data_IF_185597060143
#
_entry.id   IF_185597060143
#
_cell.length_a   1.000
_cell.length_b   1.000
_cell.length_c   1.000
_cell.angle_alpha   90.00
_cell.angle_beta   90.00
_cell.angle_gamma   90.00
#
_symmetry.space_group_name_H-M   'P 1'
#
loop_
_entity.id
_entity.type
_entity.pdbx_description
1 polymer ?
#
# COMPACT_ATOMS: atom_id res chain seq x y z
N UNK A 1 -101.84 -21.81 -11.75
CA UNK A 1 -101.42 -21.36 -10.39
C UNK A 1 -100.03 -21.21 -10.42
N UNK A 2 -99.02 -20.29 -10.92
CA UNK A 2 -97.91 -20.53 -10.34
C UNK A 2 -96.74 -19.48 -9.77
N UNK A 3 -96.17 -20.39 -8.86
CA UNK A 3 -95.42 -20.39 -7.51
C UNK A 3 -93.97 -19.73 -8.27
N UNK A 4 -93.70 -18.34 -7.73
CA UNK A 4 -92.47 -17.54 -7.96
C UNK A 4 -91.63 -18.05 -6.93
N UNK A 5 -90.43 -18.73 -7.19
CA UNK A 5 -89.47 -19.01 -6.42
C UNK A 5 -88.42 -17.71 -6.29
N UNK A 6 -88.75 -17.11 -5.13
CA UNK A 6 -87.45 -16.02 -5.25
C UNK A 6 -86.09 -16.73 -4.64
N UNK A 7 -84.93 -16.56 -5.62
CA UNK A 7 -83.78 -17.19 -5.46
C UNK A 7 -82.60 -16.03 -4.84
N UNK A 8 -82.62 -16.07 -2.86
CA UNK A 8 -81.67 -14.93 -3.00
C UNK A 8 -80.50 -15.89 -2.33
N UNK A 9 -79.33 -15.81 -3.30
CA UNK A 9 -78.37 -16.35 -3.30
C UNK A 9 -77.20 -15.84 -2.29
N UNK A 10 -77.39 -16.49 -0.91
CA UNK A 10 -76.57 -15.97 0.37
C UNK A 10 -75.19 -16.67 -0.40
N UNK A 11 -74.30 -16.12 -0.54
CA UNK A 11 -73.28 -16.40 -0.72
C UNK A 11 -72.15 -16.42 0.76
N UNK A 12 -72.42 -17.09 1.72
CA UNK A 12 -71.56 -17.08 2.63
C UNK A 12 -70.26 -17.43 2.36
N UNK A 13 -68.99 -17.23 2.33
CA UNK A 13 -67.94 -17.00 2.25
C UNK A 13 -67.50 -17.44 3.65
N UNK A 14 -66.82 -19.35 3.51
CA UNK A 14 -66.82 -19.68 4.54
C UNK A 14 -65.16 -18.77 5.74
N UNK A 15 -65.73 -18.84 6.87
CA UNK A 15 -64.74 -18.05 7.29
C UNK A 15 -63.23 -17.94 7.51
N UNK A 16 -62.91 -19.31 7.19
CA UNK A 16 -61.43 -19.66 7.06
C UNK A 16 -61.00 -18.78 5.46
N UNK A 17 -61.61 -18.28 4.88
CA UNK A 17 -61.54 -17.41 3.68
C UNK A 17 -60.72 -16.12 3.65
N UNK A 18 -61.49 -15.40 4.85
CA UNK A 18 -61.23 -14.59 5.49
C UNK A 18 -59.75 -14.45 6.21
N UNK A 19 -59.85 -15.37 6.98
CA UNK A 19 -58.37 -15.80 7.88
C UNK A 19 -57.30 -15.69 7.07
N UNK A 20 -57.78 -16.66 5.42
CA UNK A 20 -56.38 -16.89 4.19
C UNK A 20 -56.31 -15.36 4.05
N UNK A 21 -57.35 -14.15 3.56
CA UNK A 21 -56.94 -13.25 2.91
C UNK A 21 -56.44 -12.21 3.98
N UNK A 22 -56.40 -12.19 4.91
CA UNK A 22 -56.05 -11.08 6.02
C UNK A 22 -54.49 -12.29 6.20
N UNK A 23 -54.49 -13.07 6.17
CA UNK A 23 -52.76 -13.52 6.20
C UNK A 23 -52.04 -13.46 5.14
N UNK A 24 -52.16 -13.39 3.81
CA UNK A 24 -51.79 -12.91 2.64
C UNK A 24 -51.33 -11.30 2.80
N UNK A 25 -52.53 -10.33 3.25
CA UNK A 25 -52.27 -8.98 3.38
C UNK A 25 -51.55 -8.69 4.48
N UNK A 26 -51.17 -9.08 5.66
CA UNK A 26 -50.09 -9.22 6.52
C UNK A 26 -48.75 -9.57 6.05
N UNK A 27 -48.78 -11.02 5.57
CA UNK A 27 -47.31 -11.62 4.77
C UNK A 27 -47.15 -10.53 3.34
N UNK A 28 -48.07 -9.67 3.24
CA UNK A 28 -47.27 -8.35 1.75
C UNK A 28 -47.22 -7.26 2.17
N UNK A 29 -47.64 -7.11 3.35
CA UNK A 29 -47.32 -5.86 4.18
C UNK A 29 -45.44 -5.92 4.70
N UNK A 30 -45.97 -7.32 5.59
CA UNK A 30 -44.36 -7.04 6.20
C UNK A 30 -43.28 -7.43 5.26
N UNK A 31 -43.28 -7.76 3.55
CA UNK A 31 -42.58 -8.03 3.07
C UNK A 31 -42.60 -6.34 2.19
N UNK A 32 -43.42 -5.66 2.07
CA UNK A 32 -43.48 -4.51 2.10
C UNK A 32 -42.40 -3.37 2.84
N UNK A 33 -43.39 -3.72 4.23
CA UNK A 33 -42.41 -3.28 5.26
C UNK A 33 -40.52 -3.48 5.18
N UNK A 34 -40.50 -4.97 5.25
CA UNK A 34 -39.26 -4.93 5.02
C UNK A 34 -38.13 -4.79 4.20
N UNK A 35 -38.70 -4.67 2.72
CA UNK A 35 -37.97 -3.66 1.73
C UNK A 35 -37.68 -2.40 1.81
N UNK A 36 -38.50 -1.48 2.45
CA UNK A 36 -38.08 -0.57 2.92
C UNK A 36 -37.25 -0.02 3.84
N UNK A 37 -37.70 -0.64 4.86
CA UNK A 37 -36.22 -1.14 6.17
C UNK A 37 -35.05 -0.99 5.37
N UNK A 38 -35.79 -2.05 4.54
CA UNK A 38 -33.85 -2.71 3.64
C UNK A 38 -33.28 -1.48 3.34
N UNK A 39 -33.60 -1.10 2.33
CA UNK A 39 -33.47 0.36 1.77
C UNK A 39 -33.21 1.36 2.32
N UNK A 40 -33.92 1.90 3.39
CA UNK A 40 -33.80 2.62 4.56
C UNK A 40 -32.15 2.67 5.50
N UNK A 41 -31.68 1.60 5.45
CA UNK A 41 -30.59 0.62 6.46
C UNK A 41 -29.47 0.77 4.81
N UNK A 42 -29.89 0.49 3.81
CA UNK A 42 -28.73 0.86 2.76
C UNK A 42 -28.26 1.97 2.71
N UNK A 43 -29.44 2.55 2.46
CA UNK A 43 -28.82 4.41 2.96
C UNK A 43 -28.21 5.13 3.47
N UNK A 44 -28.51 4.23 5.03
CA UNK A 44 -27.66 5.22 6.20
C UNK A 44 -26.33 4.25 6.48
N UNK A 45 -26.06 2.73 6.48
CA UNK A 45 -25.10 2.14 6.37
C UNK A 45 -24.18 3.03 5.28
N UNK A 46 -24.53 2.84 3.95
CA UNK A 46 -23.74 3.68 3.15
C UNK A 46 -23.10 5.34 3.55
N UNK A 47 -24.30 6.16 4.29
CA UNK A 47 -23.61 7.23 4.78
C UNK A 47 -22.54 7.17 6.10
N UNK A 48 -22.52 6.14 6.47
CA UNK A 48 -21.43 5.45 7.99
C UNK A 48 -20.25 5.27 7.22
N UNK A 49 -20.56 4.51 5.85
CA UNK A 49 -19.03 4.48 5.01
C UNK A 49 -18.37 5.21 4.58
N UNK A 50 -19.48 6.33 4.06
CA UNK A 50 -18.71 7.82 3.44
C UNK A 50 -18.59 8.72 4.89
N UNK A 51 -18.08 8.97 5.79
CA UNK A 51 -18.10 9.51 6.80
C UNK A 51 -17.85 11.18 6.45
N UNK A 52 -16.55 11.07 5.54
CA UNK A 52 -15.92 12.18 5.00
C UNK A 52 -16.51 12.98 3.53
N UNK A 53 -17.27 11.80 3.33
CA UNK A 53 -18.27 12.11 1.98
C UNK A 53 -17.69 11.30 0.95
N UNK A 54 -18.28 12.38 -0.33
CA UNK A 54 -18.08 11.90 -1.94
C UNK A 54 -16.49 12.58 -2.09
N UNK A 55 -15.97 11.83 -3.44
CA UNK A 55 -14.76 12.14 -3.61
C UNK A 55 -14.56 11.65 -5.36
N UNK A 56 -14.24 12.72 -5.97
CA UNK A 56 -14.64 12.19 -7.53
C UNK A 56 -12.39 12.65 -8.34
N UNK A 57 -12.70 10.99 -8.49
CA UNK A 57 -10.95 10.71 -9.17
C UNK A 57 -11.25 11.09 -10.71
N UNK A 58 -10.17 12.51 -10.36
CA UNK A 58 -10.07 12.95 -11.81
C UNK A 58 -9.20 11.76 -12.65
N UNK A 59 -9.19 11.55 -13.83
CA UNK A 59 -8.68 10.50 -14.54
C UNK A 59 -8.89 10.99 -16.19
N UNK A 60 -7.81 11.41 -16.69
CA UNK A 60 -7.44 11.53 -17.94
C UNK A 60 -7.11 10.65 -18.90
N UNK A 61 -8.02 10.66 -19.74
CA UNK A 61 -8.11 9.32 -21.16
C UNK A 61 -7.30 9.82 -22.64
N UNK A 62 -6.50 9.84 -23.44
CA UNK A 62 -6.62 10.00 -24.74
C UNK A 62 -7.26 9.64 -25.58
N UNK A 63 -8.14 10.21 -26.39
CA UNK A 63 -9.10 9.61 -27.07
C UNK A 63 -9.27 7.98 -27.68
N UNK A 64 -7.83 7.71 -28.15
CA UNK A 64 -8.07 6.31 -28.33
C UNK A 64 -7.97 5.54 -27.35
N UNK A 65 -7.72 5.84 -25.79
CA UNK A 65 -7.56 4.77 -24.85
C UNK A 65 -9.33 5.62 -23.74
N UNK A 66 -10.08 6.18 -24.17
CA UNK A 66 -11.29 6.75 -23.56
C UNK A 66 -12.51 5.78 -23.06
N UNK A 67 -12.60 4.94 -24.16
CA UNK A 67 -13.48 3.79 -24.06
C UNK A 67 -13.04 2.99 -22.78
N UNK A 68 -11.68 2.46 -22.99
CA UNK A 68 -11.17 1.09 -21.79
C UNK A 68 -10.78 1.87 -20.61
N UNK A 69 -10.56 3.78 -20.88
CA UNK A 69 -10.33 4.30 -19.60
C UNK A 69 -12.02 4.08 -19.02
N UNK A 70 -13.45 4.27 -19.61
CA UNK A 70 -14.20 4.24 -18.87
C UNK A 70 -14.98 2.78 -18.87
N UNK A 71 -14.53 2.23 -19.26
CA UNK A 71 -15.10 0.75 -18.99
C UNK A 71 -14.15 0.39 -17.80
N UNK A 72 -13.48 0.28 -17.23
CA UNK A 72 -12.13 0.33 -15.93
C UNK A 72 -13.21 1.21 -14.86
N UNK A 73 -13.37 2.89 -15.35
CA UNK A 73 -13.95 3.35 -14.52
C UNK A 73 -15.33 2.58 -13.55
N UNK A 74 -16.03 2.65 -14.51
CA UNK A 74 -17.65 2.18 -14.49
C UNK A 74 -16.96 1.09 -13.99
N UNK A 75 -16.56 -0.17 -13.79
CA UNK A 75 -16.14 -1.21 -13.18
C UNK A 75 -15.51 -1.13 -11.80
N UNK A 76 -15.11 -0.19 -11.10
CA UNK A 76 -14.55 0.64 -10.42
C UNK A 76 -15.70 1.32 -9.52
N UNK A 77 -16.29 2.20 -10.20
CA UNK A 77 -17.88 2.94 -9.63
C UNK A 77 -19.37 2.03 -9.27
N UNK A 78 -19.29 0.43 -9.97
CA UNK A 78 -19.74 -0.29 -9.62
C UNK A 78 -19.28 -1.30 -8.04
N UNK A 79 -18.50 -0.73 -7.99
CA UNK A 79 -17.57 -1.75 -6.36
C UNK A 79 -17.90 -0.65 -5.25
N UNK A 80 -18.64 0.10 -5.53
CA UNK A 80 -18.65 1.28 -4.35
C UNK A 80 -17.33 1.70 -3.22
N UNK A 81 -16.31 1.78 -4.05
CA UNK A 81 -15.09 1.70 -3.40
C UNK A 81 -15.18 3.32 -2.52
N UNK A 82 -14.33 2.87 -0.77
CA UNK A 82 -14.18 3.99 0.48
C UNK A 82 -12.78 3.91 0.48
N UNK A 83 -11.97 5.35 -0.11
CA UNK A 83 -11.04 5.43 0.45
C UNK A 83 -10.51 6.64 1.49
N UNK A 84 -10.11 6.46 2.68
CA UNK A 84 -10.44 7.36 3.41
C UNK A 84 -11.30 7.90 3.82
N UNK A 85 -12.03 7.01 4.31
CA UNK A 85 -13.53 7.34 4.77
C UNK A 85 -14.57 8.09 3.99
N UNK A 86 -14.23 8.83 2.42
CA UNK A 86 -14.92 8.94 1.34
C UNK A 86 -14.97 7.81 0.69
N UNK A 87 -16.60 8.13 -0.34
CA UNK A 87 -16.95 7.47 -1.41
C UNK A 87 -16.60 7.97 -2.62
N UNK A 88 -15.38 6.97 -3.43
CA UNK A 88 -14.61 7.60 -4.38
C UNK A 88 -15.54 6.96 -6.06
N UNK A 89 -15.87 7.84 -6.70
CA UNK A 89 -16.04 7.72 -7.78
C UNK A 89 -15.26 8.26 -9.09
N UNK A 90 -14.86 7.15 -9.95
CA UNK A 90 -13.42 7.30 -11.21
C UNK A 90 -14.31 8.71 -12.00
N UNK A 91 -14.43 10.01 -12.45
CA UNK A 91 -14.63 10.19 -13.53
C UNK A 91 -13.68 10.25 -14.72
N UNK A 92 -13.59 10.02 -15.86
CA UNK A 92 -12.83 10.20 -17.30
C UNK A 92 -13.19 11.53 -17.96
N UNK A 93 -11.92 12.01 -18.11
CA UNK A 93 -11.77 13.41 -19.52
C UNK A 93 -11.18 13.05 -20.12
N UNK A 94 -11.97 12.66 -21.47
CA UNK A 94 -10.88 12.98 -22.78
C UNK A 94 -10.26 14.30 -22.51
N UNK A 95 -8.31 13.95 -22.85
CA UNK A 95 -7.64 14.70 -23.09
C UNK A 95 -6.94 14.52 -24.29
N UNK A 96 -6.26 14.76 -25.12
CA UNK A 96 -5.18 14.43 -25.92
C UNK A 96 -4.12 14.57 -25.30
N UNK A 97 -2.87 13.77 -25.39
CA UNK A 97 -2.03 13.73 -24.73
C UNK A 97 -1.20 15.03 -25.00
N UNK A 98 -0.94 15.79 -25.99
CA UNK A 98 -0.95 17.16 -26.29
C UNK A 98 -1.23 18.35 -25.51
N UNK A 99 -2.86 18.14 -25.14
CA UNK A 99 -3.44 19.07 -24.61
C UNK A 99 -2.72 19.06 -23.05
N UNK A 100 -3.56 17.69 -22.72
CA UNK A 100 -2.89 17.32 -20.99
C UNK A 100 -1.71 17.96 -20.81
N UNK A 101 -0.54 17.69 -21.93
CA UNK A 101 1.04 18.56 -21.53
C UNK A 101 0.68 19.83 -20.91
N UNK A 102 -0.03 20.56 -21.59
CA UNK A 102 0.10 22.21 -21.63
C UNK A 102 -0.98 22.47 -20.68
N UNK A 103 -2.08 21.64 -20.22
CA UNK A 103 -2.27 21.96 -18.99
C UNK A 103 -2.02 21.55 -17.24
N UNK A 104 -1.03 20.62 -17.70
CA UNK A 104 -0.08 20.24 -16.04
C UNK A 104 0.19 21.20 -15.27
N UNK A 105 0.50 22.81 -15.72
CA UNK A 105 1.14 23.85 -14.99
C UNK A 105 -0.67 23.92 -14.20
N UNK A 106 -1.28 24.11 -14.80
CA UNK A 106 -2.44 24.29 -13.99
C UNK A 106 -3.54 23.68 -13.33
N UNK A 107 -3.74 22.24 -14.01
CA UNK A 107 -4.53 21.25 -13.69
C UNK A 107 -3.72 19.97 -14.04
N UNK A 108 -3.41 18.48 -12.69
CA UNK A 108 -3.01 17.52 -12.95
C UNK A 108 -3.92 16.31 -12.73
N UNK A 109 -4.74 15.36 -13.45
CA UNK A 109 -5.24 14.28 -12.87
C UNK A 109 -4.38 13.54 -12.16
N UNK A 110 -5.38 12.77 -11.12
CA UNK A 110 -4.60 11.64 -10.23
C UNK A 110 -4.05 10.44 -11.26
N UNK A 111 -4.79 10.06 -12.26
CA UNK A 111 -4.69 9.00 -13.22
C UNK A 111 -4.38 9.22 -14.29
N UNK A 112 -3.53 8.97 -15.40
CA UNK A 112 -3.58 9.56 -16.89
C UNK A 112 -3.45 8.28 -17.57
N UNK A 113 -4.27 7.87 -18.50
CA UNK A 113 -4.30 7.05 -19.98
C UNK A 113 -3.75 7.10 -21.14
N UNK A 114 -2.54 7.62 -21.31
CA UNK A 114 -1.72 8.22 -22.15
C UNK A 114 -1.99 7.38 -23.61
N UNK A 115 -1.92 8.18 -24.89
CA UNK A 115 -1.69 7.14 -25.85
C UNK A 115 -0.36 7.24 -26.46
N UNK A 116 0.96 7.60 -26.01
CA UNK A 116 1.66 7.50 -26.28
C UNK A 116 3.11 8.35 -24.65
N UNK A 117 3.06 7.05 -23.78
CA UNK A 117 3.22 7.23 -22.38
C UNK A 117 4.83 7.39 -22.45
N UNK A 118 5.80 6.97 -23.38
CA UNK A 118 6.86 7.27 -23.50
C UNK A 118 7.36 8.80 -23.94
N UNK A 119 6.24 9.66 -24.55
CA UNK A 119 6.36 10.35 -25.11
C UNK A 119 6.09 11.42 -23.85
N UNK A 120 4.93 10.78 -23.14
CA UNK A 120 4.06 11.72 -21.96
C UNK A 120 5.45 12.09 -20.97
N UNK A 121 6.09 10.81 -20.22
CA UNK A 121 6.40 10.55 -18.94
C UNK A 121 7.74 11.80 -18.79
N UNK A 122 8.62 12.25 -19.98
CA UNK A 122 9.85 12.64 -20.01
C UNK A 122 9.24 14.48 -19.79
N UNK A 123 8.25 14.84 -20.66
CA UNK A 123 7.78 16.05 -20.96
C UNK A 123 6.44 16.11 -19.35
N UNK A 124 6.30 15.34 -18.62
CA UNK A 124 5.06 15.51 -17.63
C UNK A 124 6.22 15.89 -16.29
N UNK A 125 7.10 15.25 -16.59
CA UNK A 125 8.96 15.46 -15.57
C UNK A 125 9.20 17.20 -15.42
N UNK A 126 9.10 17.93 -16.65
CA UNK A 126 9.48 19.05 -17.11
C UNK A 126 8.39 19.99 -15.88
N UNK A 127 7.44 19.88 -16.33
CA UNK A 127 5.80 20.72 -15.53
C UNK A 127 6.56 20.24 -13.69
N UNK A 128 7.40 19.23 -13.21
CA UNK A 128 7.13 18.95 -12.19
C UNK A 128 6.20 17.66 -11.75
N UNK A 129 5.74 17.27 -12.73
CA UNK A 129 4.58 16.12 -12.65
C UNK A 129 5.50 14.83 -12.62
N UNK A 130 5.04 13.74 -11.55
CA UNK A 130 5.85 12.45 -11.97
C UNK A 130 4.86 11.41 -11.50
N UNK A 131 5.05 10.14 -12.20
CA UNK A 131 4.76 9.09 -11.72
C UNK A 131 4.86 8.57 -11.22
N UNK A 132 3.62 7.59 -10.15
CA UNK A 132 4.08 6.99 -9.06
C UNK A 132 4.04 5.59 -9.10
N UNK A 133 4.76 4.61 -8.45
CA UNK A 133 5.06 3.50 -8.58
C UNK A 133 5.68 2.71 -9.96
N UNK A 134 6.66 1.62 -9.46
CA UNK A 134 7.32 1.13 -10.71
C UNK A 134 6.39 0.53 -11.83
N UNK A 135 4.78 0.04 -11.34
CA UNK A 135 4.20 -0.96 -12.62
C UNK A 135 2.93 -0.23 -12.38
N UNK A 136 2.69 -0.10 -13.55
CA UNK A 136 1.48 0.52 -14.04
C UNK A 136 0.26 -0.50 -15.23
N UNK A 137 -1.32 -0.73 -14.63
CA UNK A 137 -2.05 -1.48 -15.45
C UNK A 137 -1.82 -1.08 -16.47
N UNK A 138 -2.79 -1.87 -17.19
CA UNK A 138 -2.78 -1.79 -19.04
C UNK A 138 -4.30 -1.83 -19.53
N UNK A 139 -4.91 -0.81 -19.90
CA UNK A 139 -6.21 -0.87 -20.67
C UNK A 139 -6.43 -1.27 -22.07
N UNK A 140 -7.03 -1.66 -22.89
CA UNK A 140 -7.23 -1.60 -24.16
C UNK A 140 -6.75 -2.00 -24.86
N UNK A 141 -6.81 -2.25 -26.23
CA UNK A 141 -5.95 -2.93 -27.48
C UNK A 141 -5.61 -1.50 -28.51
N UNK A 142 -4.19 -1.19 -28.45
CA UNK A 142 -3.41 -1.92 -27.84
C UNK A 142 -3.11 -1.38 -26.80
N UNK A 143 -2.21 -2.31 -25.56
CA UNK A 143 -2.32 -2.16 -24.38
C UNK A 143 -1.99 -0.37 -23.89
N UNK A 144 -2.24 0.41 -22.87
CA UNK A 144 -2.64 1.47 -22.58
C UNK A 144 -2.05 1.56 -21.16
N UNK A 145 -0.95 2.02 -20.75
CA UNK A 145 -1.07 1.92 -19.28
C UNK A 145 -1.68 3.37 -18.56
N UNK A 146 -2.14 2.70 -17.38
CA UNK A 146 -2.83 4.17 -16.65
C UNK A 146 -1.75 4.32 -15.44
N UNK A 147 -1.28 5.42 -15.77
CA UNK A 147 -0.46 6.08 -14.88
C UNK A 147 -0.65 7.07 -14.14
N UNK A 148 -0.46 6.56 -12.50
CA UNK A 148 -1.08 7.66 -11.18
C UNK A 148 -0.01 8.56 -11.48
N UNK A 149 -0.51 10.01 -11.03
CA UNK A 149 0.35 11.04 -11.07
C UNK A 149 0.55 11.60 -9.55
N UNK A 150 1.73 12.20 -9.45
CA UNK A 150 2.36 13.18 -8.57
C UNK A 150 2.76 14.39 -8.87
N UNK A 151 2.02 14.99 -8.09
CA UNK A 151 2.71 16.46 -8.58
C UNK A 151 2.53 17.57 -7.10
N UNK A 152 3.39 16.89 -6.30
CA UNK A 152 2.84 17.91 -5.00
C UNK A 152 1.34 18.58 -4.35
N UNK A 153 0.99 19.65 -3.88
CA UNK A 153 -0.37 20.14 -4.10
C UNK A 153 -1.27 20.11 -5.05
N UNK A 154 -0.81 19.99 -6.21
CA UNK A 154 -1.58 19.85 -7.59
C UNK A 154 -2.11 19.02 -7.81
N UNK A 155 -2.15 17.45 -7.06
CA UNK A 155 -3.00 16.02 -6.60
C UNK A 155 -3.12 16.16 -5.16
N UNK A 156 -4.29 16.17 -4.55
CA UNK A 156 -4.16 16.27 -3.29
C UNK A 156 -4.23 15.05 -2.74
N UNK A 157 -3.52 14.39 -1.58
CA UNK A 157 -3.42 13.54 -0.85
C UNK A 157 -4.80 12.50 -0.87
N UNK A 158 -6.05 12.75 -0.80
CA UNK A 158 -6.90 11.97 -0.90
C UNK A 158 -6.96 11.50 -2.73
N UNK A 159 -6.77 12.60 -3.93
CA UNK A 159 -6.66 12.19 -5.01
C UNK A 159 -5.71 11.01 -5.18
N UNK A 160 -4.24 10.99 -4.40
CA UNK A 160 -3.16 9.97 -4.99
C UNK A 160 -3.61 8.71 -4.53
N UNK A 161 -4.39 8.69 -2.97
CA UNK A 161 -4.85 7.47 -2.35
C UNK A 161 -6.03 6.80 -3.10
N UNK A 162 -7.05 7.46 -3.44
CA UNK A 162 -7.98 7.21 -4.60
C UNK A 162 -7.35 6.49 -6.07
N UNK A 163 -6.22 6.99 -6.64
CA UNK A 163 -5.98 6.74 -7.92
C UNK A 163 -4.88 5.38 -7.92
N UNK A 164 -4.47 5.25 -6.31
CA UNK A 164 -3.70 3.97 -5.86
C UNK A 164 -4.71 2.86 -5.87
N UNK A 165 -5.80 3.09 -5.22
CA UNK A 165 -6.08 1.99 -5.06
C UNK A 165 -7.25 1.72 -6.45
N UNK A 166 -7.81 3.00 -7.24
CA UNK A 166 -8.31 2.46 -8.59
C UNK A 166 -7.39 1.85 -9.48
N UNK A 167 -6.12 1.92 -9.24
CA UNK A 167 -5.00 1.12 -10.06
C UNK A 167 -4.82 -0.26 -9.52
N UNK A 168 -5.12 -0.61 -7.72
CA UNK A 168 -4.89 -1.68 -7.20
C UNK A 168 -6.01 -2.82 -7.44
N UNK A 169 -7.34 -2.33 -7.97
CA UNK A 169 -9.07 -2.74 -8.31
C UNK A 169 -8.27 -3.26 -9.70
N UNK A 170 -7.68 -2.42 -10.59
CA UNK A 170 -7.46 -2.49 -11.84
C UNK A 170 -6.41 -4.25 -11.96
N UNK A 171 -5.53 -4.22 -11.33
CA UNK A 171 -4.85 -5.52 -10.95
C UNK A 171 -5.49 -6.26 -10.43
N UNK A 172 -6.18 -5.85 -9.40
CA UNK A 172 -6.11 -7.39 -8.34
C UNK A 172 -7.57 -8.23 -8.69
N UNK A 173 -8.69 -6.98 -9.05
CA UNK A 173 -10.24 -7.38 -9.18
C UNK A 173 -10.30 -7.54 -10.37
N UNK A 174 -9.99 -6.82 -11.25
CA UNK A 174 -10.45 -6.71 -13.07
C UNK A 174 -9.55 -7.81 -13.72
N UNK A 175 -7.80 -7.62 -12.86
CA UNK A 175 -7.06 -8.92 -13.54
C UNK A 175 -5.94 -8.33 -14.68
N UNK A 176 -6.38 -6.67 -14.37
CA UNK A 176 -5.53 -6.50 -15.70
C UNK A 176 -4.27 -6.85 -16.05
N UNK A 177 -2.81 -6.93 -16.82
CA UNK A 177 -1.53 -6.79 -17.19
C UNK A 177 -1.46 -5.52 -16.89
N UNK A 178 -0.13 -5.90 -16.29
CA UNK A 178 0.67 -4.73 -15.97
C UNK A 178 2.18 -4.29 -16.68
N UNK A 179 2.77 -2.79 -16.98
CA UNK A 179 3.81 -2.87 -17.41
C UNK A 179 5.11 -2.08 -16.54
N UNK A 180 6.11 -2.10 -17.24
CA UNK A 180 6.71 -1.33 -16.43
C UNK A 180 6.94 0.17 -15.90
N UNK A 181 6.98 0.73 -15.32
CA UNK A 181 6.84 2.11 -15.75
C UNK A 181 8.59 2.65 -16.64
N UNK A 182 9.05 2.14 -16.04
CA UNK A 182 10.73 2.57 -16.97
C UNK A 182 10.81 1.96 -17.61
N UNK A 183 10.54 1.11 -18.27
CA UNK A 183 10.42 0.64 -19.74
C UNK A 183 9.96 1.58 -20.93
N UNK A 184 8.72 2.08 -19.75
CA UNK A 184 8.12 3.48 -20.90
C UNK A 184 8.56 4.55 -21.32
N UNK A 185 9.97 4.99 -20.05
CA UNK A 185 10.84 5.54 -20.88
C UNK A 185 11.91 5.76 -21.76
N UNK A 186 12.17 4.27 -21.86
CA UNK A 186 13.38 4.16 -23.16
C UNK A 186 14.40 4.35 -22.23
N UNK A 187 14.74 4.67 -20.61
CA UNK A 187 15.51 4.34 -20.20
C UNK A 187 16.08 2.69 -20.20
N UNK A 188 16.96 2.77 -20.85
CA UNK A 188 17.76 1.15 -21.25
C UNK A 188 18.61 1.22 -19.70
N UNK A 189 18.30 0.93 -19.01
CA UNK A 189 19.18 -0.05 -17.92
C UNK A 189 20.37 -0.13 -18.37
N UNK A 190 21.44 0.69 -18.66
CA UNK A 190 23.54 -0.28 -18.67
C UNK A 190 23.52 -1.21 -17.98
N UNK A 191 23.55 -2.69 -18.32
CA UNK A 191 23.43 -3.84 -17.53
C UNK A 191 23.20 -5.12 -18.62
N UNK A 192 23.22 -5.39 -19.98
CA UNK A 192 23.21 -6.47 -20.55
C UNK A 192 24.26 -6.18 -21.62
N UNK A 193 25.21 -6.83 -21.28
CA UNK A 193 26.53 -7.42 -22.64
C UNK A 193 26.77 -8.69 -22.46
N UNK A 194 26.54 -9.45 -23.33
CA UNK A 194 26.79 -10.69 -23.67
C UNK A 194 28.35 -10.70 -23.07
N UNK A 195 28.38 -11.97 -22.30
CA UNK A 195 29.72 -13.25 -22.28
C UNK A 195 30.07 -13.96 -23.76
N UNK A 196 31.11 -13.20 -24.35
CA UNK A 196 31.86 -14.18 -25.11
C UNK A 196 33.16 -13.78 -24.55
N UNK A 197 33.97 -15.32 -24.05
CA UNK A 197 35.45 -15.89 -23.93
C UNK A 197 36.21 -15.06 -24.51
N UNK A 198 37.75 -15.39 -23.85
CA UNK A 198 39.07 -14.66 -24.37
C UNK A 198 39.92 -15.02 -23.18
N UNK A 199 40.72 -15.93 -23.43
CA UNK A 199 41.35 -16.20 -22.28
C UNK A 199 42.84 -15.56 -22.50
N UNK A 200 43.60 -15.78 -21.12
CA UNK A 200 45.18 -15.26 -20.62
C UNK A 200 45.32 -14.19 -20.50
N UNK A 201 46.04 -13.49 -19.86
CA UNK A 201 47.14 -13.27 -18.82
C UNK A 201 47.82 -13.01 -17.77
N UNK A 202 48.95 -13.60 -16.76
CA UNK A 202 49.29 -13.62 -15.76
C UNK A 202 49.96 -12.14 -15.31
N UNK A 203 49.57 -11.35 -14.64
CA UNK A 203 50.97 -10.88 -13.71
C UNK A 203 50.49 -10.98 -11.97
N UNK A 204 51.82 -11.31 -11.75
CA UNK A 204 51.61 -11.86 -9.61
C UNK A 204 51.89 -9.81 -9.53
N UNK A 205 51.47 -9.65 -8.13
CA UNK A 205 52.03 -8.67 -7.36
C UNK A 205 50.94 -8.43 -6.34
N UNK A 206 51.35 -8.66 -4.84
CA UNK A 206 51.18 -8.32 -3.58
C UNK A 206 50.26 -8.77 -2.94
N UNK A 207 50.10 -9.44 -1.76
CA UNK A 207 49.59 -9.62 -0.85
C UNK A 207 49.39 -8.12 0.33
N UNK A 208 48.35 -8.10 0.61
CA UNK A 208 47.91 -7.59 1.91
C UNK A 208 46.63 -7.68 2.51
N UNK A 209 46.60 -8.73 3.04
CA UNK A 209 45.92 -9.23 4.06
C UNK A 209 44.64 -8.38 4.78
N UNK A 210 44.02 -8.15 4.53
CA UNK A 210 42.79 -7.22 4.94
C UNK A 210 41.76 -8.56 5.15
N UNK A 211 41.38 -9.02 6.46
CA UNK A 211 40.76 -9.83 7.05
C UNK A 211 39.62 -9.48 7.20
N UNK A 212 38.86 -8.73 6.23
CA UNK A 212 37.09 -8.57 6.15
C UNK A 212 36.64 -10.22 5.91
N UNK A 213 36.18 -10.10 7.42
CA UNK A 213 35.40 -11.06 7.86
C UNK A 213 34.01 -11.18 6.91
N UNK A 214 33.78 -11.86 6.15
CA UNK A 214 32.76 -12.32 5.24
C UNK A 214 31.52 -12.08 5.88
N UNK A 215 30.67 -11.08 5.82
CA UNK A 215 29.38 -10.74 6.93
C UNK A 215 28.44 -12.02 6.41
N UNK A 216 27.77 -12.80 6.87
CA UNK A 216 26.74 -13.33 6.67
C UNK A 216 25.61 -12.70 5.76
N UNK A 217 25.72 -13.45 4.26
CA UNK A 217 24.34 -13.00 4.02
C UNK A 217 22.94 -13.37 4.87
N UNK A 218 22.24 -12.68 4.17
CA UNK A 218 20.87 -12.84 4.34
C UNK A 218 20.30 -14.67 4.27
N UNK A 219 20.53 -15.77 4.97
CA UNK A 219 20.09 -17.24 4.57
C UNK A 219 18.74 -17.29 3.36
N UNK A 220 18.82 -18.02 2.80
CA UNK A 220 17.76 -18.26 1.91
C UNK A 220 16.56 -18.37 2.31
N UNK A 221 15.65 -17.53 1.85
CA UNK A 221 13.99 -18.26 2.40
C UNK A 221 14.15 -17.28 3.89
N UNK A 222 14.52 -16.65 4.22
CA UNK A 222 14.37 -15.46 5.45
C UNK A 222 13.26 -14.43 5.13
N UNK A 223 12.24 -15.20 5.95
CA UNK A 223 11.57 -14.12 5.67
C UNK A 223 12.04 -12.31 6.84
N UNK A 224 11.75 -11.15 5.99
CA UNK A 224 11.64 -9.78 6.58
C UNK A 224 10.48 -9.33 7.31
N UNK A 225 10.16 -8.51 8.22
CA UNK A 225 9.24 -7.83 8.78
C UNK A 225 10.21 -6.30 8.53
N UNK A 226 9.66 -5.29 7.94
CA UNK A 226 10.23 -3.84 8.40
C UNK A 226 9.19 -3.11 8.92
N UNK A 227 9.55 -2.15 9.92
CA UNK A 227 8.76 -1.05 10.43
C UNK A 227 9.19 0.44 10.22
N UNK A 228 8.68 0.74 9.92
CA UNK A 228 8.75 2.51 8.92
C UNK A 228 8.39 3.08 10.18
N UNK A 229 8.97 4.10 10.33
CA UNK A 229 8.93 5.54 10.85
C UNK A 229 7.84 6.23 9.65
N UNK A 230 6.68 6.99 10.17
CA UNK A 230 6.16 7.62 9.33
C UNK A 230 5.33 9.47 10.24
N UNK A 231 6.49 9.27 11.22
CA UNK A 231 5.84 9.91 11.98
C UNK A 231 6.24 11.31 11.71
N UNK A 232 6.15 13.04 12.49
CA UNK A 232 6.82 14.35 11.79
C UNK A 232 8.13 14.10 11.53
N UNK A 233 9.05 13.24 11.83
CA UNK A 233 10.51 12.87 12.13
C UNK A 233 11.09 12.67 10.43
N UNK A 234 10.10 11.87 9.86
CA UNK A 234 10.31 11.29 8.43
C UNK A 234 9.96 12.64 7.58
N UNK A 235 9.22 13.69 8.03
CA UNK A 235 8.61 14.52 7.37
C UNK A 235 9.88 15.65 6.97
N UNK A 236 11.05 15.89 8.06
CA UNK A 236 12.25 16.89 7.63
C UNK A 236 12.88 16.66 5.90
N UNK A 237 12.94 17.47 5.46
CA UNK A 237 13.41 17.88 4.19
C UNK A 237 14.87 17.95 4.30
N UNK A 238 15.72 16.98 3.51
CA UNK A 238 16.54 17.00 3.11
C UNK A 238 17.33 17.14 1.82
N UNK A 239 17.72 18.52 2.17
CA UNK A 239 18.17 18.82 0.42
C UNK A 239 16.72 19.23 -0.06
N UNK A 240 16.31 18.66 -1.22
CA UNK A 240 15.13 18.60 -2.74
C UNK A 240 13.89 17.55 -1.89
N UNK A 241 13.96 16.55 -0.82
CA UNK A 241 13.21 15.53 -0.72
C UNK A 241 13.30 15.52 1.20
N UNK A 242 11.87 15.41 1.11
CA UNK A 242 11.64 14.81 2.51
C UNK A 242 12.22 13.36 2.95
N UNK A 243 12.88 12.91 4.33
CA UNK A 243 13.36 11.77 4.72
C UNK A 243 12.70 10.59 3.72
N UNK A 244 11.44 10.45 4.14
CA UNK A 244 10.59 9.24 4.19
C UNK A 244 10.70 9.12 2.28
N UNK A 245 10.33 10.35 1.58
CA UNK A 245 10.30 9.84 -0.38
C UNK A 245 12.05 9.32 -0.91
N UNK A 246 12.78 10.01 0.10
CA UNK A 246 13.76 9.20 -0.13
C UNK A 246 14.06 8.04 0.25
N UNK A 247 14.22 7.21 1.76
CA UNK A 247 13.96 6.30 1.55
C UNK A 247 12.76 5.24 1.72
N UNK A 248 11.47 5.61 0.90
CA UNK A 248 10.75 4.50 -0.35
C UNK A 248 11.81 4.00 -1.11
N UNK A 249 12.85 4.84 -1.84
CA UNK A 249 13.43 3.71 -3.08
C UNK A 249 14.50 3.08 -2.35
N UNK A 250 15.13 3.21 -1.25
CA UNK A 250 15.99 2.08 -0.32
C UNK A 250 15.15 1.13 0.08
N UNK A 251 13.65 1.18 0.56
CA UNK A 251 13.02 0.20 0.92
C UNK A 251 12.76 -0.82 -0.31
N UNK A 252 12.08 -0.16 -1.60
CA UNK A 252 11.73 -0.71 -2.61
C UNK A 252 13.03 -1.74 -2.99
N UNK A 253 13.98 -1.23 -3.43
CA UNK A 253 14.89 -2.29 -3.55
C UNK A 253 15.44 -3.23 -2.56
N UNK A 254 15.14 -2.73 -1.38
CA UNK A 254 15.60 -4.15 0.01
C UNK A 254 14.31 -4.83 -0.15
N UNK A 255 12.97 -4.53 -0.49
CA UNK A 255 11.89 -5.52 -0.71
C UNK A 255 12.15 -6.69 -1.78
N UNK A 256 12.70 -5.66 -3.02
CA UNK A 256 13.39 -6.84 -4.04
C UNK A 256 14.33 -7.88 -3.46
N UNK A 257 15.28 -7.22 -2.78
CA UNK A 257 16.57 -8.10 -2.20
C UNK A 257 16.20 -9.33 -1.13
N UNK A 258 14.99 -8.88 -0.80
CA UNK A 258 14.23 -10.00 -0.02
C UNK A 258 13.65 -11.44 -0.56
N UNK A 259 12.79 -10.59 -1.53
CA UNK A 259 11.85 -11.75 -2.70
C UNK A 259 12.97 -12.39 -3.54
N UNK A 260 13.79 -11.58 -4.01
CA UNK A 260 14.81 -12.50 -4.58
C UNK A 260 15.44 -13.42 -4.05
N UNK A 261 15.59 -13.37 -2.50
CA UNK A 261 16.02 -14.47 -1.84
C UNK A 261 15.43 -15.05 -1.44
N UNK A 262 14.29 -15.24 -2.20
CA UNK A 262 12.81 -16.28 -1.47
C UNK A 262 12.29 -16.10 -0.34
N UNK A 263 12.52 -14.79 0.44
CA UNK A 263 11.74 -14.78 1.51
C UNK A 263 10.39 -13.76 1.47
N UNK A 264 9.84 -13.48 2.12
CA UNK A 264 8.28 -12.86 2.33
C UNK A 264 8.45 -11.40 2.94
N UNK A 265 8.01 -10.70 2.84
CA UNK A 265 7.85 -9.11 3.14
C UNK A 265 6.73 -8.96 3.82
N UNK A 266 6.97 -8.69 5.06
CA UNK A 266 5.81 -7.55 5.93
C UNK A 266 6.39 -6.30 5.98
N UNK A 267 5.27 -5.48 5.83
CA UNK A 267 5.56 -3.88 5.44
C UNK A 267 4.42 -3.55 6.85
N UNK A 268 5.01 -3.11 8.34
CA UNK A 268 4.47 -2.12 9.15
C UNK A 268 4.99 -0.77 9.31
N UNK A 269 4.30 0.20 9.51
CA UNK A 269 4.32 1.74 9.92
C UNK A 269 3.95 1.96 11.08
N UNK A 270 4.44 3.20 11.62
CA UNK A 270 4.28 3.81 12.94
C UNK A 270 4.12 5.57 12.77
N UNK A 271 3.02 6.03 13.45
CA UNK A 271 2.74 7.06 14.03
C UNK A 271 2.05 7.43 14.36
N UNK A 272 1.80 8.21 15.73
CA UNK A 272 0.26 8.53 16.71
C UNK A 272 0.06 10.10 16.20
N UNK A 273 -1.17 10.23 17.34
CA UNK A 273 -1.86 11.05 17.19
C UNK A 273 -2.59 11.99 16.03
N UNK A 274 -2.69 11.10 15.03
CA UNK A 274 -3.20 11.43 13.86
C UNK A 274 -4.81 11.84 13.58
N UNK A 275 -5.39 10.95 14.84
CA UNK A 275 -7.02 11.29 15.18
C UNK A 275 -7.13 11.24 16.50
N UNK A 276 -8.19 12.19 16.90
CA UNK A 276 -8.95 12.18 18.25
C UNK A 276 -9.31 10.38 18.29
N UNK A 277 -9.10 9.72 18.76
CA UNK A 277 -9.18 7.98 19.58
C UNK A 277 -8.68 7.38 19.04
N UNK A 278 -7.90 7.23 17.88
CA UNK A 278 -6.61 6.53 17.68
C UNK A 278 -5.51 6.14 18.76
N UNK A 279 -6.08 4.30 19.18
CA UNK A 279 -5.05 4.40 20.55
C UNK A 279 -3.71 3.37 20.20
N UNK A 280 -3.70 2.97 18.84
CA UNK A 280 -2.39 1.99 18.17
C UNK A 280 -1.87 3.21 17.42
N UNK A 281 -0.68 3.27 17.85
CA UNK A 281 0.21 4.24 17.18
C UNK A 281 0.64 3.49 15.53
N UNK A 282 0.74 2.34 15.39
CA UNK A 282 1.11 1.49 14.36
C UNK A 282 -0.08 0.66 13.50
N UNK A 283 0.37 0.53 12.69
CA UNK A 283 -0.19 -0.44 11.48
C UNK A 283 0.38 -1.29 10.51
N UNK A 284 -0.14 -2.60 10.41
CA UNK A 284 -0.18 -3.70 10.07
C UNK A 284 -0.60 -3.49 8.46
N UNK A 285 0.27 -3.36 7.63
CA UNK A 285 -0.24 -3.23 6.34
C UNK A 285 0.13 -4.17 5.35
N UNK A 286 1.09 -5.19 5.87
CA UNK A 286 0.96 -5.97 4.59
C UNK A 286 2.00 -7.24 5.94
N UNK A 287 1.07 -8.18 5.65
CA UNK A 287 1.78 -9.48 6.77
C UNK A 287 2.68 -10.59 5.87
N UNK A 288 3.20 -11.36 6.29
CA UNK A 288 4.15 -12.13 5.56
C UNK A 288 4.18 -13.79 5.28
N UNK A 289 2.51 -13.65 4.65
CA UNK A 289 1.93 -14.42 4.06
C UNK A 289 1.86 -14.41 2.70
N UNK A 290 2.06 -13.31 2.22
CA UNK A 290 2.52 -12.77 0.37
C UNK A 290 3.86 -12.85 0.26
N UNK A 291 3.81 -14.03 -0.64
CA UNK A 291 5.09 -14.07 -1.05
C UNK A 291 5.32 -13.81 -2.63
N UNK A 292 4.90 -12.62 -3.25
CA UNK A 292 5.44 -12.05 -3.94
C UNK A 292 6.50 -10.88 -4.26
N UNK A 293 7.45 -11.10 -3.98
CA UNK A 293 8.52 -10.45 -4.30
C UNK A 293 8.62 -9.11 -3.74
N UNK A 294 7.79 -8.75 -2.63
CA UNK A 294 7.71 -7.36 -1.70
C UNK A 294 6.73 -6.66 -2.52
N UNK A 295 6.41 -6.97 -3.51
CA UNK A 295 5.14 -6.18 -4.66
C UNK A 295 4.16 -5.13 -3.67
N UNK A 296 3.63 -6.22 -2.80
CA UNK A 296 2.23 -5.90 -1.87
C UNK A 296 2.85 -4.85 -0.94
N UNK A 297 4.38 -4.64 -0.38
CA UNK A 297 5.06 -4.24 0.09
C UNK A 297 5.13 -2.81 -0.38
N UNK A 298 5.74 -3.02 -1.39
CA UNK A 298 6.24 -1.80 -2.49
C UNK A 298 4.75 -0.96 -2.51
N UNK A 299 3.68 -1.60 -2.64
CA UNK A 299 2.33 -0.47 -3.64
C UNK A 299 2.25 -0.04 -2.14
N UNK A 300 2.11 -0.58 -0.75
CA UNK A 300 1.71 -0.01 0.15
C UNK A 300 2.56 1.34 0.64
N UNK A 301 3.82 0.72 0.51
CA UNK A 301 4.75 1.82 0.67
C UNK A 301 4.82 3.44 -0.11
N UNK A 302 4.34 3.20 -1.42
CA UNK A 302 4.25 4.32 -1.47
C UNK A 302 3.20 5.37 -1.40
N UNK A 303 2.33 4.83 -0.61
CA UNK A 303 0.84 5.05 -0.37
C UNK A 303 1.01 6.26 1.43
N UNK A 304 2.41 5.58 1.94
CA UNK A 304 2.75 6.22 3.00
C UNK A 304 2.68 7.41 3.21
N UNK A 305 2.36 8.44 3.89
CA UNK A 305 2.51 9.85 4.37
C UNK A 305 2.79 9.93 5.59
N UNK A 306 3.62 10.76 6.25
CA UNK A 306 4.08 11.35 7.13
C UNK A 306 3.21 12.41 8.46
N UNK A 307 3.47 11.98 9.24
CA UNK A 307 2.24 12.85 10.23
C UNK A 307 2.53 12.16 11.68
N UNK A 308 2.39 13.24 12.70
CA UNK A 308 2.18 12.83 14.25
C UNK A 308 3.12 12.37 15.35
N UNK A 309 3.41 12.16 15.88
CA UNK A 309 4.52 11.66 16.65
C UNK A 309 5.00 10.50 16.66
N UNK A 310 6.24 10.34 17.31
CA UNK A 310 7.08 8.81 17.14
C UNK A 310 6.70 8.23 18.62
N UNK A 311 6.31 6.77 18.07
CA UNK A 311 6.03 6.15 19.21
C UNK A 311 6.81 5.16 18.39
N UNK A 312 7.92 4.45 18.84
CA UNK A 312 9.09 3.62 18.04
C UNK A 312 8.63 2.89 19.07
N UNK A 313 8.81 2.46 20.41
CA UNK A 313 9.06 1.60 21.46
C UNK A 313 8.00 0.31 21.21
N UNK A 314 6.82 1.03 21.51
CA UNK A 314 5.54 0.41 21.96
C UNK A 314 5.56 -0.42 19.97
N UNK A 315 5.76 0.01 19.07
CA UNK A 315 5.55 -0.44 18.06
C UNK A 315 6.92 -1.24 17.34
N UNK A 316 8.03 -1.30 18.25
CA UNK A 316 8.71 -2.12 18.02
C UNK A 316 8.44 -3.38 18.75
N UNK A 317 7.62 -3.25 19.60
CA UNK A 317 7.64 -4.47 20.45
C UNK A 317 6.53 -5.20 19.65
N UNK A 318 5.30 -4.68 19.58
CA UNK A 318 4.06 -5.00 18.72
C UNK A 318 4.43 -5.71 17.40
N UNK A 319 5.54 -5.30 16.46
CA UNK A 319 5.86 -6.04 14.93
C UNK A 319 6.75 -6.95 15.36
N UNK A 320 7.95 -6.84 16.69
CA UNK A 320 9.04 -7.69 17.25
C UNK A 320 7.76 -8.66 17.38
N UNK A 321 6.76 -8.96 18.22
CA UNK A 321 5.90 -10.06 19.03
C UNK A 321 5.58 -10.63 17.68
N UNK A 322 5.00 -9.92 16.22
CA UNK A 322 4.17 -10.69 15.63
C UNK A 322 5.10 -11.36 14.78
N UNK A 323 6.53 -10.75 14.10
CA UNK A 323 7.38 -11.47 13.92
C UNK A 323 8.31 -13.05 14.34
N UNK A 324 7.97 -12.62 15.93
CA UNK A 324 8.35 -13.91 16.49
C UNK A 324 7.22 -15.19 15.84
N UNK A 325 5.81 -14.61 16.75
CA UNK A 325 4.51 -15.57 16.15
C UNK A 325 4.71 -16.03 14.98
N UNK A 326 5.17 -15.02 13.95
CA UNK A 326 5.51 -16.34 12.54
C UNK A 326 6.51 -16.64 12.65
N UNK A 327 7.54 -16.81 13.32
CA UNK A 327 8.46 -17.73 13.06
C UNK A 327 8.65 -18.65 13.72
N UNK A 328 7.50 -18.58 14.73
CA UNK A 328 7.24 -20.04 15.56
C UNK A 328 6.41 -21.31 14.91
N UNK A 329 5.43 -20.64 13.89
CA UNK A 329 4.38 -20.97 12.98
C UNK A 329 4.97 -21.96 11.96
N UNK A 330 6.17 -21.12 11.64
CA UNK A 330 7.05 -21.59 10.29
C UNK A 330 7.85 -22.98 10.74
N UNK A 331 7.58 -23.22 11.85
CA UNK A 331 8.88 -24.10 12.35
C UNK A 331 10.23 -24.12 12.17
N UNK A 332 10.50 -24.75 12.94
CA UNK A 332 12.18 -24.82 12.07
C UNK A 332 13.27 -25.31 11.57
N UNK A 333 12.36 -25.85 10.33
CA UNK A 333 12.83 -26.50 8.96
C UNK A 333 13.00 -24.96 8.28
N UNK A 334 12.76 -23.40 8.79
CA UNK A 334 12.73 -22.02 7.91
C UNK A 334 13.67 -21.57 8.46
N UNK A 335 14.52 -20.97 7.78
CA UNK A 335 15.58 -19.60 8.86
C UNK A 335 14.58 -18.69 9.74
N UNK A 336 15.34 -18.15 10.80
CA UNK A 336 14.53 -17.32 11.66
C UNK A 336 13.89 -15.80 10.80
N UNK A 337 13.24 -15.76 11.01
CA UNK A 337 12.66 -14.48 10.20
C UNK A 337 13.97 -13.18 10.58
N UNK A 338 13.68 -12.09 10.55
CA UNK A 338 14.48 -10.60 10.84
C UNK A 338 13.53 -9.73 10.98
N UNK A 339 13.67 -8.90 11.73
CA UNK A 339 12.95 -7.89 11.72
C UNK A 339 14.32 -6.23 11.47
N UNK A 340 13.71 -5.70 10.78
CA UNK A 340 14.61 -4.21 9.90
C UNK A 340 13.49 -3.05 10.67
N UNK A 341 14.00 -2.29 11.11
CA UNK A 341 13.27 -1.01 11.76
C UNK A 341 14.24 0.57 11.38
N UNK A 342 13.26 1.40 10.63
CA UNK A 342 13.74 2.30 9.93
C UNK A 342 12.98 3.66 10.44
N UNK A 343 13.83 4.40 11.33
CA UNK A 343 13.18 5.60 12.15
C UNK A 343 13.98 6.79 11.70
N UNK A 344 13.42 8.06 12.61
CA UNK A 344 14.31 8.91 12.58
C UNK A 344 13.55 9.63 13.98
N UNK A 345 14.34 10.37 14.60
CA UNK A 345 13.96 11.53 15.88
C UNK A 345 13.82 10.76 17.06
N UNK A 346 13.79 11.35 17.97
CA UNK A 346 13.46 10.67 19.62
C UNK A 346 12.05 10.29 19.45
N UNK A 347 11.90 8.55 20.53
CA UNK A 347 10.77 8.32 20.76
C UNK A 347 9.94 8.99 21.77
N UNK A 348 8.49 9.22 22.05
CA UNK A 348 8.09 9.98 22.98
C UNK A 348 7.23 9.09 23.11
N UNK A 349 6.66 7.52 22.93
CA UNK A 349 5.38 6.84 24.14
C UNK A 349 6.50 6.60 25.31
N UNK A 350 5.39 6.17 25.68
CA UNK A 350 5.58 5.56 27.66
C UNK A 350 6.42 4.22 28.19
N UNK A 351 6.40 3.34 26.69
CA UNK A 351 7.75 2.22 27.00
C UNK A 351 8.52 2.21 27.26
N UNK A 352 9.31 2.06 28.29
CA UNK A 352 11.02 2.03 28.76
C UNK A 352 11.80 1.68 27.41
N UNK A 353 13.05 1.98 27.24
CA UNK A 353 13.95 0.96 26.71
C UNK A 353 14.21 -0.12 27.68
N UNK A 354 14.15 -0.23 28.55
CA UNK A 354 14.70 -1.04 29.53
C UNK A 354 13.21 -2.48 29.63
N UNK A 355 12.62 -2.13 29.46
CA UNK A 355 11.07 -2.90 29.29
C UNK A 355 10.80 -4.05 27.75
N UNK A 356 11.46 -2.54 27.11
CA UNK A 356 11.51 -2.92 25.58
C UNK A 356 12.24 -3.76 25.65
N UNK A 357 13.68 -4.03 26.05
CA UNK A 357 15.02 -4.78 25.87
C UNK A 357 14.31 -6.29 26.73
N UNK A 358 13.77 -6.10 27.86
CA UNK A 358 13.16 -7.10 28.40
C UNK A 358 12.57 -7.69 27.60
N UNK A 359 11.31 -7.27 27.10
CA UNK A 359 10.34 -8.13 26.06
C UNK A 359 11.04 -9.05 25.27
N UNK A 360 11.95 -8.13 24.62
CA UNK A 360 12.58 -8.96 23.31
C UNK A 360 13.34 -10.00 23.45
N UNK A 361 14.21 -9.75 24.66
CA UNK A 361 15.14 -10.88 25.17
C UNK A 361 14.22 -12.07 25.30
N UNK A 362 13.28 -12.00 25.71
CA UNK A 362 12.43 -12.90 26.52
C UNK A 362 11.85 -13.97 25.35
N UNK A 363 11.61 -13.48 24.23
CA UNK A 363 11.20 -13.79 22.77
C UNK A 363 11.71 -15.29 22.15
N UNK A 364 11.11 -16.26 21.76
CA UNK A 364 11.59 -17.50 21.42
C UNK A 364 10.32 -18.22 20.57
N UNK A 365 10.77 -18.21 19.01
CA UNK A 365 12.20 -18.37 18.48
C UNK A 365 12.63 -16.41 18.95
N UNK A 366 14.04 -16.83 18.75
CA UNK A 366 14.88 -15.00 18.84
C UNK A 366 14.85 -14.68 17.60
N UNK A 367 13.49 -13.84 17.44
CA UNK A 367 13.72 -12.76 16.04
C UNK A 367 15.00 -11.54 15.75
N UNK A 368 16.09 -11.73 14.99
CA UNK A 368 16.97 -10.60 15.48
C UNK A 368 16.11 -8.97 15.19
N UNK A 369 16.39 -7.96 15.23
CA UNK A 369 15.76 -6.55 15.21
C UNK A 369 17.17 -5.96 14.79
N UNK A 370 17.39 -5.16 13.75
CA UNK A 370 18.32 -4.69 13.26
C UNK A 370 17.99 -3.45 13.07
N UNK A 371 18.44 -2.16 13.50
CA UNK A 371 17.76 -0.39 13.43
C UNK A 371 18.49 0.54 12.90
N UNK A 372 17.62 1.08 11.70
CA UNK A 372 18.44 2.24 10.97
C UNK A 372 18.23 3.38 11.33
N UNK A 373 18.85 3.99 12.07
CA UNK A 373 18.51 5.22 12.51
C UNK A 373 19.10 6.50 11.74
N UNK A 374 17.92 7.43 11.34
CA UNK A 374 18.43 8.35 10.09
C UNK A 374 18.53 9.92 10.88
N UNK A 375 19.58 10.68 10.42
CA UNK A 375 19.49 11.49 11.02
C UNK A 375 20.70 11.92 12.87
N UNK A 376 21.41 13.28 13.26
CA UNK A 376 21.49 13.32 14.65
C UNK A 376 20.88 13.22 15.64
N UNK A 377 19.55 13.31 15.29
CA UNK A 377 18.48 13.64 16.20
C UNK A 377 17.61 12.30 16.85
N UNK A 378 18.10 11.05 16.68
CA UNK A 378 18.04 9.62 17.43
C UNK A 378 19.24 9.68 18.69
N UNK A 379 18.18 8.60 19.09
CA UNK A 379 18.79 8.19 20.65
C UNK A 379 19.62 6.90 20.54
N UNK A 380 20.62 7.37 19.56
CA UNK A 380 21.83 6.15 19.16
C UNK A 380 21.94 5.24 20.41
N UNK A 381 22.78 5.52 21.62
CA UNK A 381 22.87 4.17 22.84
C UNK A 381 21.45 3.34 22.67
N UNK A 382 20.57 4.18 22.85
CA UNK A 382 19.13 3.20 23.65
C UNK A 382 18.74 2.58 22.50
N UNK A 383 18.94 2.74 20.69
CA UNK A 383 18.63 2.21 20.10
C UNK A 383 19.68 0.88 19.60
N UNK A 384 21.07 1.39 19.93
CA UNK A 384 21.79 -0.03 19.69
C UNK A 384 21.37 -0.73 20.62
N UNK A 385 21.16 -0.61 22.49
CA UNK A 385 20.50 -1.83 23.09
C UNK A 385 19.66 -2.35 22.85
N UNK A 386 18.24 -1.76 22.26
CA UNK A 386 17.37 -2.11 21.76
C UNK A 386 18.01 -3.25 20.82
N UNK A 387 18.62 -2.91 19.73
CA UNK A 387 18.93 -3.67 18.95
C UNK A 387 19.67 -5.07 19.21
N UNK A 388 20.85 -5.04 20.25
CA UNK A 388 21.55 -5.67 21.03
C UNK A 388 20.91 -6.69 21.76
N UNK A 389 19.65 -6.62 22.80
CA UNK A 389 18.51 -7.22 22.90
C UNK A 389 18.05 -8.75 22.18
N UNK A 390 18.46 -8.76 21.15
CA UNK A 390 17.93 -9.71 20.02
C UNK A 390 19.26 -10.14 19.05
N UNK A 391 20.38 -9.79 19.61
CA UNK A 391 21.75 -9.87 18.95
C UNK A 391 21.47 -9.04 17.28
N UNK A 392 20.67 -8.05 17.29
CA UNK A 392 20.88 -7.17 16.22
C UNK A 392 21.73 -5.92 16.32
N UNK A 393 21.74 -4.94 15.76
CA UNK A 393 23.01 -4.38 15.51
C UNK A 393 22.12 -2.93 15.33
N UNK A 394 22.22 -1.74 15.87
CA UNK A 394 22.15 -0.47 15.34
C UNK A 394 22.88 0.11 14.22
N UNK A 395 22.63 1.16 13.46
CA UNK A 395 23.10 1.66 12.03
C UNK A 395 22.76 2.71 12.02
N UNK A 396 23.56 3.92 12.42
CA UNK A 396 23.59 5.38 12.21
C UNK A 396 23.44 5.51 10.73
N UNK A 397 22.68 6.30 9.98
CA UNK A 397 22.73 6.64 8.91
C UNK A 397 22.50 8.33 8.81
N UNK A 398 23.50 9.18 8.13
CA UNK A 398 23.87 10.43 8.75
C UNK A 398 22.56 11.22 8.12
N UNK A 399 22.27 10.51 6.83
CA UNK A 399 20.93 11.38 5.97
C UNK A 399 19.97 10.22 5.52
N UNK A 400 18.90 10.60 4.93
CA UNK A 400 17.82 9.97 4.23
C UNK A 400 18.75 8.40 2.85
N UNK A 401 19.85 9.26 2.11
CA UNK A 401 20.29 9.00 1.11
C UNK A 401 20.99 7.86 1.48
N UNK A 402 21.53 7.81 3.22
CA UNK A 402 22.73 6.68 3.45
C UNK A 402 21.82 5.35 3.37
N UNK A 403 20.64 5.40 3.89
CA UNK A 403 19.72 4.54 4.58
C UNK A 403 19.91 3.48 3.29
N UNK A 404 20.31 3.52 1.91
CA UNK A 404 20.55 2.57 1.27
C UNK A 404 21.66 1.48 0.84
N UNK A 405 22.54 2.11 1.24
CA UNK A 405 24.00 1.69 1.59
C UNK A 405 23.78 0.75 3.10
N UNK A 406 23.27 0.82 3.87
CA UNK A 406 22.52 0.20 5.58
C UNK A 406 22.37 -0.96 4.87
N UNK A 407 21.13 -0.70 4.13
CA UNK A 407 20.05 -2.32 3.87
C UNK A 407 20.82 -2.88 3.09
N UNK A 408 21.53 -2.18 2.17
CA UNK A 408 22.11 -3.44 1.59
C UNK A 408 23.31 -4.07 2.54
N UNK A 409 24.07 -3.45 2.96
CA UNK A 409 24.75 -3.98 4.51
C UNK A 409 23.83 -5.28 5.44
N UNK A 410 22.75 -4.70 5.52
CA UNK A 410 21.93 -5.42 6.76
C UNK A 410 21.42 -6.95 5.73
N UNK A 411 21.16 -6.41 4.65
CA UNK A 411 20.32 -7.88 3.51
C UNK A 411 21.28 -8.50 2.53
#
# INVERSE_FOLDING_TARGET
MARHANGENNFKVAGWVWAVLIAVVLVTALIIGWSAVSKNNQETVASEECAEGDYELSVWAAPKAKSAAEDLANAYNDADRVVADHCVTAAVSEVADRDGLSKLDSEVPAAWVAEDAAAVLPAAKDHGVRVAGSKAPTVGDPARPVLRLEAGDRVPELGQRAASDFTSFAVEEQKLPTTEVAALTGSKGEGAKDAKSGEDEKAKGSKKDEDKAKKPALARGTDVTFLLDTSDAMGVVEGDARRLDVVRGALHSAFQRVGENEGAVSLWNYSSQLSPGARTPYRVNVDLSARDGGAAAGAVLDQLNVGGGNHANVSISAAHKAAVDSAAAAGAEKPTGRMVVVLAGKNQDELSVEQLKAQLAAANPQVRVDIVGIGGDVSADELAQIAEATGGKFYPARDAKAVDGVLKEIL
#
